data_IF_178752069498
#
_entry.id   IF_178752069498
#
_cell.length_a   1.000
_cell.length_b   1.000
_cell.length_c   1.000
_cell.angle_alpha   90.00
_cell.angle_beta   90.00
_cell.angle_gamma   90.00
#
_symmetry.space_group_name_H-M   'P 1'
#
loop_
_entity.id
_entity.type
_entity.pdbx_description
1 polymer ?
#
# COMPACT_ATOMS: atom_id res chain seq x y z
N UNK A 1 -12.66 23.16 15.09
CA UNK A 1 -13.15 22.62 13.78
C UNK A 1 -12.49 21.31 14.15
N UNK A 2 -13.27 20.55 13.70
CA UNK A 2 -13.24 18.94 13.53
C UNK A 2 -11.63 18.67 13.06
N UNK A 3 -10.55 18.24 13.75
CA UNK A 3 -9.79 17.77 13.77
C UNK A 3 -9.89 16.72 12.45
N UNK A 4 -9.45 16.70 10.85
CA UNK A 4 -9.70 15.24 10.22
C UNK A 4 -8.86 14.29 10.57
N UNK A 5 -8.72 13.18 10.98
CA UNK A 5 -8.86 11.60 10.96
C UNK A 5 -8.78 10.76 9.69
N UNK A 6 -7.23 10.38 9.53
CA UNK A 6 -7.30 9.29 8.99
C UNK A 6 -7.15 7.73 9.06
N UNK A 7 -7.56 6.81 8.98
CA UNK A 7 -7.62 5.74 9.38
C UNK A 7 -6.39 4.72 8.08
N UNK A 8 -5.41 4.32 8.51
CA UNK A 8 -4.38 3.95 7.66
C UNK A 8 -4.26 2.39 7.91
N UNK A 9 -4.25 1.34 7.05
CA UNK A 9 -4.08 0.16 7.01
C UNK A 9 -2.12 -0.47 6.45
N UNK A 10 -1.49 -0.97 7.03
CA UNK A 10 -0.14 -1.38 6.62
C UNK A 10 0.33 -3.08 7.19
N UNK A 11 0.75 -3.74 6.34
CA UNK A 11 1.14 -4.98 6.76
C UNK A 11 2.08 -5.25 6.38
N UNK A 12 2.60 -5.73 6.90
CA UNK A 12 4.68 -6.07 7.39
C UNK A 12 4.95 -6.72 8.44
N UNK A 13 6.34 -7.55 8.04
CA UNK A 13 7.22 -8.23 9.19
C UNK A 13 8.01 -7.28 9.19
N UNK A 14 8.64 -7.48 10.74
CA UNK A 14 10.12 -6.67 11.04
C UNK A 14 10.95 -6.10 9.84
N UNK A 15 11.38 -6.75 9.04
CA UNK A 15 12.49 -6.24 8.40
C UNK A 15 11.92 -4.94 7.15
N UNK A 16 10.78 -4.93 7.55
CA UNK A 16 9.84 -3.33 6.75
C UNK A 16 9.26 -2.73 8.04
N UNK A 17 9.53 -2.57 9.52
CA UNK A 17 9.93 -1.00 10.37
C UNK A 17 10.25 -0.37 9.72
N UNK A 18 11.52 -0.15 9.79
CA UNK A 18 12.64 0.89 8.73
C UNK A 18 11.99 1.76 7.94
N UNK A 19 11.12 0.94 6.96
CA UNK A 19 10.66 1.81 5.55
C UNK A 19 8.97 1.98 6.40
N UNK A 20 8.61 1.09 7.03
CA UNK A 20 7.69 1.55 7.46
C UNK A 20 7.59 3.30 8.30
N UNK A 21 8.94 3.53 9.27
CA UNK A 21 9.43 4.77 9.61
C UNK A 21 9.28 5.75 8.38
N UNK A 22 9.95 5.58 7.31
CA UNK A 22 10.24 6.64 6.76
C UNK A 22 8.73 6.59 5.80
N UNK A 23 8.25 6.00 5.55
CA UNK A 23 6.34 6.28 4.80
C UNK A 23 5.59 6.99 6.22
N UNK A 24 5.88 6.92 7.28
CA UNK A 24 4.87 7.66 8.25
C UNK A 24 5.66 9.14 8.31
N UNK A 25 7.08 9.22 8.59
CA UNK A 25 7.87 10.29 8.30
C UNK A 25 7.46 11.71 7.11
N UNK A 26 7.39 10.77 6.05
CA UNK A 26 6.92 11.16 4.95
C UNK A 26 5.59 12.06 4.86
N UNK A 27 4.38 11.23 5.54
CA UNK A 27 2.87 11.31 5.71
C UNK A 27 2.95 12.65 6.32
N UNK A 28 3.79 12.58 7.73
CA UNK A 28 3.68 13.45 8.88
C UNK A 28 3.66 14.30 8.00
N UNK A 29 5.03 14.88 7.29
CA UNK A 29 5.72 16.20 6.80
C UNK A 29 4.82 16.73 6.05
N UNK A 30 3.85 15.75 5.10
CA UNK A 30 2.96 16.04 4.06
C UNK A 30 1.96 16.50 4.63
N UNK A 31 0.91 16.18 5.91
CA UNK A 31 -0.54 16.43 6.46
C UNK A 31 0.05 16.79 8.05
N UNK A 32 0.85 18.39 7.92
CA UNK A 32 0.83 18.94 9.35
C UNK A 32 -0.60 19.49 9.19
N UNK A 33 -0.82 19.09 11.13
CA UNK A 33 -2.20 18.75 11.47
C UNK A 33 -3.38 18.14 11.69
N UNK A 34 -3.20 16.48 10.49
CA UNK A 34 -3.54 15.94 10.21
C UNK A 34 -3.69 14.66 11.47
N UNK A 35 -4.71 14.25 12.05
CA UNK A 35 -4.43 13.12 12.79
C UNK A 35 -4.37 11.36 12.01
N UNK A 36 -3.93 10.68 12.55
CA UNK A 36 -3.58 9.67 11.81
C UNK A 36 -3.96 8.07 13.00
N UNK A 37 -4.70 7.27 12.65
CA UNK A 37 -4.50 6.09 13.07
C UNK A 37 -4.23 5.11 12.09
N UNK A 38 -2.96 4.26 12.78
CA UNK A 38 -2.52 3.50 11.99
C UNK A 38 -2.28 2.03 12.48
N UNK A 39 -3.48 1.73 11.82
CA UNK A 39 -3.75 -0.45 12.40
C UNK A 39 -2.09 -1.14 11.15
N UNK A 40 -1.63 -1.78 12.07
CA UNK A 40 -0.36 -2.89 11.26
C UNK A 40 -1.38 -4.11 11.72
N UNK A 41 -1.11 -4.66 11.29
CA UNK A 41 -1.72 -6.25 11.17
C UNK A 41 -0.01 -6.80 10.80
N UNK A 42 0.23 -7.51 11.54
CA UNK A 42 1.46 -8.49 11.81
C UNK A 42 1.35 -10.09 12.69
N UNK A 43 2.47 -10.63 12.07
CA UNK A 43 2.42 -12.23 12.73
C UNK A 43 3.41 -12.03 14.13
N UNK A 44 4.56 -11.68 14.28
CA UNK A 44 5.59 -11.85 14.66
C UNK A 44 6.30 -10.82 14.72
N UNK A 45 6.03 -9.55 14.87
CA UNK A 45 7.41 -8.47 15.35
C UNK A 45 7.50 -8.51 17.13
N UNK A 46 8.84 -8.19 17.68
CA UNK A 46 9.20 -8.11 18.51
C UNK A 46 8.49 -7.01 19.32
N UNK A 47 7.84 -6.63 20.67
CA UNK A 47 7.47 -6.12 21.46
C UNK A 47 7.53 -4.90 21.58
N UNK A 48 9.17 -5.21 21.96
CA UNK A 48 10.48 -3.75 22.06
C UNK A 48 10.34 -3.14 20.55
N UNK A 49 10.09 -3.52 19.55
CA UNK A 49 10.22 -2.37 18.35
C UNK A 49 8.86 -1.80 18.04
N UNK A 50 8.19 -2.83 18.40
CA UNK A 50 6.40 -2.22 18.21
C UNK A 50 6.45 -0.60 19.12
N UNK A 51 6.99 -1.09 20.70
CA UNK A 51 6.56 -0.17 21.53
C UNK A 51 7.09 1.17 21.20
N UNK A 52 8.41 1.13 21.27
CA UNK A 52 9.41 1.97 20.57
C UNK A 52 8.57 2.83 19.30
N UNK A 53 8.22 2.36 18.13
CA UNK A 53 6.96 2.41 17.02
C UNK A 53 5.83 3.32 17.50
N UNK A 54 5.29 2.68 18.62
CA UNK A 54 3.75 3.54 19.43
C UNK A 54 4.47 4.90 20.00
N UNK A 55 5.32 4.54 21.06
CA UNK A 55 6.01 5.97 21.49
C UNK A 55 6.55 7.09 20.68
N UNK A 56 7.02 6.84 19.53
CA UNK A 56 7.21 7.93 18.78
C UNK A 56 6.20 8.63 18.09
N UNK A 57 5.09 7.66 17.26
CA UNK A 57 3.74 7.83 16.97
C UNK A 57 2.96 8.64 17.40
N UNK A 58 2.90 8.04 19.10
CA UNK A 58 1.89 9.20 20.18
C UNK A 58 2.48 10.11 20.39
N UNK A 59 4.20 10.65 19.92
CA UNK A 59 4.55 12.09 20.09
C UNK A 59 4.28 12.82 19.38
N UNK A 60 4.05 12.59 17.68
CA UNK A 60 2.89 13.35 16.93
C UNK A 60 1.86 13.47 17.14
N UNK A 61 0.76 12.72 18.13
CA UNK A 61 -0.07 12.89 17.56
C UNK A 61 -1.04 11.50 17.10
N UNK A 62 -0.66 10.36 16.69
CA UNK A 62 -0.85 9.60 15.68
C UNK A 62 -0.60 8.32 16.62
N UNK A 63 -2.41 7.48 16.57
CA UNK A 63 -2.20 5.98 17.17
C UNK A 63 -2.12 5.15 16.19
N UNK A 64 -0.75 4.24 17.47
CA UNK A 64 -0.59 2.91 16.42
C UNK A 64 -2.02 1.68 16.95
N UNK A 65 -2.58 1.12 16.35
CA UNK A 65 -3.24 0.02 16.43
C UNK A 65 -2.78 -0.94 16.38
N UNK A 66 -2.04 -2.39 17.30
CA UNK A 66 -1.51 -3.65 16.55
C UNK A 66 -2.29 -4.35 16.42
N UNK A 67 -2.33 -5.11 15.84
CA UNK A 67 -3.75 -6.39 15.42
C UNK A 67 -2.72 -7.32 15.03
N UNK A 68 -2.53 -8.64 15.76
CA UNK A 68 -1.72 -9.64 15.61
C UNK A 68 -2.60 -10.82 15.01
N UNK A 69 -2.48 -11.12 13.57
CA UNK A 69 -3.10 -11.76 12.59
C UNK A 69 -2.66 -13.45 13.78
N UNK A 70 -4.06 -14.07 13.93
CA UNK A 70 -3.88 -15.48 14.10
C UNK A 70 -3.87 -16.56 13.52
N UNK A 71 -2.67 -17.24 13.02
CA UNK A 71 -2.13 -18.19 12.05
C UNK A 71 -3.41 -19.23 11.70
N UNK A 72 -4.74 -19.36 12.56
CA UNK A 72 -5.67 -20.05 12.36
C UNK A 72 -6.80 -20.38 11.51
N UNK A 73 -6.59 -19.02 11.32
CA UNK A 73 -7.14 -18.18 10.22
C UNK A 73 -7.07 -18.62 8.77
N UNK A 74 -5.60 -19.03 8.66
CA UNK A 74 -5.09 -19.76 7.42
C UNK A 74 -4.23 -20.86 7.52
N UNK A 75 -5.37 -21.42 8.38
CA UNK A 75 -5.17 -23.35 8.41
C UNK A 75 -5.23 -23.69 7.31
N UNK A 76 -6.00 -23.92 6.70
CA UNK A 76 -6.69 -24.37 5.43
C UNK A 76 -6.45 -23.55 3.89
N UNK A 77 -4.87 -22.19 4.42
CA UNK A 77 -4.50 -21.02 3.27
C UNK A 77 -3.65 -22.33 2.67
N UNK A 78 -3.34 -21.96 1.08
CA UNK A 78 -2.52 -22.63 0.34
C UNK A 78 -1.36 -21.63 0.18
N UNK A 79 -0.41 -22.03 1.09
CA UNK A 79 0.30 -21.77 1.88
C UNK A 79 1.89 -22.36 1.53
N UNK A 80 2.59 -21.24 0.66
CA UNK A 80 4.13 -22.17 0.44
C UNK A 80 5.09 -20.78 0.47
N UNK A 81 6.33 -21.29 0.07
CA UNK A 81 7.77 -20.22 0.18
C UNK A 81 7.19 -18.97 -1.14
N UNK A 82 6.32 -19.20 -2.16
CA UNK A 82 6.05 -18.46 -3.10
C UNK A 82 4.77 -17.61 -2.61
N UNK A 83 3.80 -18.08 -2.21
CA UNK A 83 2.55 -17.61 -1.39
C UNK A 83 2.38 -17.47 0.33
N UNK A 84 2.93 -16.77 0.69
CA UNK A 84 3.29 -16.28 2.12
C UNK A 84 1.91 -15.81 2.54
N UNK A 85 1.86 -16.15 4.18
CA UNK A 85 0.70 -15.80 4.37
C UNK A 85 -0.23 -14.61 4.38
N UNK A 86 1.30 -13.79 4.78
CA UNK A 86 1.03 -12.22 4.68
C UNK A 86 0.11 -11.72 3.46
N UNK A 87 0.28 -12.25 2.49
CA UNK A 87 0.22 -11.80 0.86
C UNK A 87 -1.60 -11.91 0.97
N UNK A 88 -2.65 -12.49 1.89
CA UNK A 88 -3.55 -12.84 2.17
C UNK A 88 -4.41 -11.11 2.89
N UNK A 89 -3.55 -10.90 4.17
CA UNK A 89 -3.57 -10.01 4.91
C UNK A 89 -4.54 -8.65 4.34
N UNK A 90 -4.20 -8.09 3.37
CA UNK A 90 -4.94 -6.92 2.52
C UNK A 90 -5.86 -7.40 2.12
N UNK A 91 -6.35 -8.29 1.69
CA UNK A 91 -7.47 -8.80 1.08
C UNK A 91 -8.53 -8.91 2.10
N UNK A 92 -7.87 -9.62 2.69
CA UNK A 92 -8.83 -10.01 4.29
C UNK A 92 -8.33 -8.57 5.44
N UNK A 93 -8.16 -8.47 5.12
CA UNK A 93 -8.51 -6.67 5.93
C UNK A 93 -9.71 -6.55 6.95
N UNK A 94 -10.35 -6.26 6.13
CA UNK A 94 -11.84 -6.04 6.78
C UNK A 94 -12.60 -7.01 7.89
N UNK A 95 -11.86 -7.98 7.87
CA UNK A 95 -11.61 -9.22 8.75
C UNK A 95 -11.44 -9.22 10.26
N UNK A 96 -10.26 -8.05 10.01
CA UNK A 96 -9.54 -8.12 11.32
C UNK A 96 -9.43 -6.87 11.84
N UNK A 97 -9.90 -5.76 11.08
CA UNK A 97 -10.08 -4.43 11.53
C UNK A 97 -11.52 -4.39 12.12
N UNK A 98 -11.21 -3.23 13.01
CA UNK A 98 -13.08 -3.05 13.93
C UNK A 98 -14.10 -2.76 13.24
N UNK A 99 -15.04 -3.50 13.40
CA UNK A 99 -16.31 -3.18 12.97
C UNK A 99 -17.15 -2.04 12.54
N UNK A 100 -17.11 -1.14 13.34
CA UNK A 100 -17.45 0.35 13.24
C UNK A 100 -16.50 1.38 12.35
N UNK A 101 -15.32 0.81 11.92
CA UNK A 101 -14.04 1.04 10.93
C UNK A 101 -15.05 0.86 9.54
N UNK A 102 -15.40 2.24 8.93
CA UNK A 102 -16.26 1.93 7.69
C UNK A 102 -15.19 2.15 6.33
N UNK A 103 -14.04 2.17 6.49
CA UNK A 103 -12.70 2.82 5.06
C UNK A 103 -11.63 3.13 5.83
N UNK A 104 -10.96 2.41 5.45
CA UNK A 104 -9.45 2.64 5.77
C UNK A 104 -8.07 2.86 4.37
N UNK A 105 -7.36 3.72 4.23
CA UNK A 105 -6.22 3.50 3.62
C UNK A 105 -5.04 2.67 3.53
N UNK A 106 -4.86 1.69 2.94
CA UNK A 106 -3.90 0.56 2.67
C UNK A 106 -2.85 1.68 1.87
N UNK A 107 -1.20 1.06 2.58
CA UNK A 107 -0.16 2.01 1.94
C UNK A 107 0.87 0.84 2.00
N UNK A 108 1.72 -0.12 0.94
CA UNK A 108 3.15 -0.21 1.00
C UNK A 108 3.88 0.56 1.78
N UNK A 109 4.67 -0.21 2.77
CA UNK A 109 5.95 0.74 3.43
C UNK A 109 6.81 1.29 2.53
N UNK A 110 6.97 0.99 1.33
CA UNK A 110 8.02 1.45 0.24
C UNK A 110 7.68 2.20 -0.18
N UNK A 111 6.42 2.92 0.08
CA UNK A 111 6.33 4.29 -0.59
C UNK A 111 6.86 5.63 0.50
N UNK A 112 6.81 7.19 -0.54
CA UNK A 112 6.71 8.04 0.20
C UNK A 112 5.56 8.71 -0.21
N UNK A 113 4.99 9.49 0.71
CA UNK A 113 3.59 10.33 0.51
C UNK A 113 4.43 12.29 0.48
N UNK A 114 4.51 12.62 -0.71
CA UNK A 114 5.18 13.81 -0.77
C UNK A 114 4.35 15.37 -0.94
N UNK A 115 2.62 14.98 -1.07
CA UNK A 115 1.56 15.25 -1.22
C UNK A 115 0.66 15.16 -0.54
N UNK A 116 -0.83 15.68 -0.67
CA UNK A 116 -1.47 15.72 0.63
C UNK A 116 -2.23 13.70 0.11
N UNK A 117 -2.65 13.50 1.37
CA UNK A 117 -3.78 12.42 0.52
C UNK A 117 -5.46 12.57 0.94
N UNK A 118 -5.45 13.67 1.39
CA UNK A 118 -6.64 13.68 1.61
C UNK A 118 -8.05 13.70 0.53
N UNK A 119 -7.55 14.68 -0.92
CA UNK A 119 -8.27 13.95 -1.89
C UNK A 119 -9.06 12.50 -1.92
N UNK A 120 -8.05 11.90 -1.96
CA UNK A 120 -7.85 10.21 -1.94
C UNK A 120 -8.94 9.40 -0.93
N UNK A 121 -8.47 10.08 0.29
CA UNK A 121 -9.41 9.77 1.74
C UNK A 121 -11.02 10.08 1.71
N UNK A 122 -10.95 11.04 1.08
CA UNK A 122 -12.51 11.65 1.14
C UNK A 122 -13.57 11.34 -0.07
N UNK A 123 -12.05 10.43 -1.05
CA UNK A 123 -13.19 10.09 -2.23
C UNK A 123 -14.12 9.16 -1.84
N UNK A 124 -15.50 9.12 -2.25
CA UNK A 124 -16.15 8.50 -2.57
C UNK A 124 -16.36 7.64 -3.18
N UNK A 125 -16.67 6.13 -2.97
CA UNK A 125 -16.63 4.65 -3.72
C UNK A 125 -17.50 3.99 -4.39
N UNK A 126 -18.79 5.17 -4.30
CA UNK A 126 -19.52 4.62 -5.56
C UNK A 126 -20.21 3.58 -5.79
N UNK A 127 -20.38 2.55 -4.67
CA UNK A 127 -20.69 1.34 -4.39
C UNK A 127 -19.45 0.47 -4.69
N UNK A 128 -18.07 0.49 -5.09
CA UNK A 128 -17.02 -0.03 -5.75
C UNK A 128 -16.28 -0.55 -3.95
N UNK A 129 -15.86 -1.76 -4.17
CA UNK A 129 -14.54 -2.43 -2.61
C UNK A 129 -13.56 -1.77 -2.89
N UNK A 130 -13.02 -0.92 -3.54
CA UNK A 130 -11.45 -0.19 -3.41
C UNK A 130 -11.56 0.94 -4.44
N UNK A 131 -11.00 1.64 -4.47
CA UNK A 131 -10.11 2.79 -5.54
C UNK A 131 -8.45 2.75 -4.76
N UNK A 132 -8.11 2.12 -6.69
CA UNK A 132 -6.70 2.07 -6.36
C UNK A 132 -6.26 2.57 -8.00
N UNK A 133 -4.74 2.33 -8.21
CA UNK A 133 -4.20 3.21 -9.39
C UNK A 133 -3.87 1.94 -10.34
N UNK A 134 -3.86 2.04 -11.71
CA UNK A 134 -3.37 1.06 -12.91
C UNK A 134 -2.14 1.50 -13.14
N UNK A 135 -0.89 0.96 -12.78
CA UNK A 135 0.12 1.59 -13.93
C UNK A 135 0.10 1.24 -15.40
N UNK A 136 -0.42 2.33 -15.77
CA UNK A 136 -0.40 2.22 -17.42
C UNK A 136 0.77 2.38 -17.97
N UNK A 137 1.00 2.08 -19.37
CA UNK A 137 2.36 2.72 -20.53
C UNK A 137 3.12 1.21 -20.89
N UNK A 138 4.52 1.16 -20.82
CA UNK A 138 5.23 0.23 -20.79
C UNK A 138 4.54 -1.09 -20.52
N UNK A 139 3.23 -1.17 -19.57
CA UNK A 139 2.88 -2.30 -18.76
C UNK A 139 1.12 -1.75 -19.78
N UNK A 140 1.17 -1.22 -21.04
CA UNK A 140 0.36 -1.93 -21.61
C UNK A 140 0.21 -3.12 -22.29
N UNK A 141 1.45 -3.62 -22.74
CA UNK A 141 1.65 -4.56 -23.52
C UNK A 141 1.40 -5.92 -22.10
N UNK A 142 2.45 -5.76 -20.95
CA UNK A 142 2.54 -5.93 -19.34
C UNK A 142 0.76 -6.48 -19.24
N UNK A 143 -0.21 -5.10 -18.67
CA UNK A 143 -1.39 -5.04 -18.84
C UNK A 143 -2.22 -6.11 -19.32
N UNK A 144 -1.85 -6.11 -20.69
CA UNK A 144 -2.83 -7.15 -21.63
C UNK A 144 -2.39 -8.71 -21.47
N UNK A 145 -1.15 -8.75 -21.58
CA UNK A 145 -0.54 -10.13 -21.15
C UNK A 145 -1.06 -10.88 -19.62
N UNK A 146 -1.35 -10.00 -19.05
CA UNK A 146 -1.88 -9.89 -17.22
C UNK A 146 -3.46 -10.10 -17.57
N UNK A 147 -3.69 -9.47 -18.15
CA UNK A 147 -5.77 -9.86 -18.12
C UNK A 147 -5.73 -11.09 -19.14
N UNK A 148 -4.77 -11.31 -20.19
CA UNK A 148 -5.02 -12.64 -20.59
C UNK A 148 -4.89 -13.69 -19.71
N UNK A 149 -3.50 -13.73 -18.90
CA UNK A 149 -3.25 -14.58 -18.21
C UNK A 149 -4.32 -15.01 -16.95
N UNK A 150 -5.09 -13.79 -16.66
CA UNK A 150 -5.99 -13.90 -15.32
C UNK A 150 -7.62 -14.15 -16.40
N UNK A 151 -7.94 -13.94 -17.16
CA UNK A 151 -8.88 -13.68 -17.84
C UNK A 151 -9.90 -12.81 -17.63
N UNK A 152 -9.29 -11.64 -17.53
CA UNK A 152 -9.96 -10.18 -17.05
C UNK A 152 -10.20 -9.32 -18.22
N UNK A 153 -11.27 -8.48 -18.18
CA UNK A 153 -11.08 -7.58 -19.52
C UNK A 153 -10.76 -6.08 -18.53
N UNK A 154 -10.59 -6.07 -17.76
CA UNK A 154 -10.54 -4.41 -17.18
C UNK A 154 -9.18 -3.92 -16.42
N UNK A 155 -9.19 -2.94 -16.40
CA UNK A 155 -7.40 -2.73 -16.20
C UNK A 155 -6.82 -2.99 -14.56
N UNK A 156 -5.91 -3.58 -15.07
CA UNK A 156 -5.00 -4.44 -14.20
C UNK A 156 -4.01 -2.96 -12.88
N UNK A 157 -4.88 -3.49 -11.69
CA UNK A 157 -4.27 -2.52 -10.64
C UNK A 157 -3.31 -2.83 -9.69
N UNK A 158 -2.74 -1.88 -8.86
CA UNK A 158 -1.33 -2.18 -8.50
C UNK A 158 -2.15 -2.41 -6.84
N UNK A 159 -1.95 -2.86 -5.76
CA UNK A 159 -2.19 -3.93 -4.79
C UNK A 159 -1.72 -2.77 -3.48
N UNK A 160 -0.67 -1.95 -3.93
CA UNK A 160 0.04 -0.96 -2.83
C UNK A 160 -0.81 0.34 -2.47
N UNK A 161 -1.32 0.67 -2.91
CA UNK A 161 -2.10 1.75 -2.56
C UNK A 161 -3.52 1.36 -2.95
N UNK A 162 -4.32 1.12 -1.83
CA UNK A 162 -6.18 1.15 -1.81
C UNK A 162 -6.76 2.26 -0.96
N UNK A 163 -7.82 2.52 -1.04
CA UNK A 163 -8.82 3.16 -0.67
C UNK A 163 -9.95 1.89 -0.32
N UNK A 164 -10.16 1.68 0.79
CA UNK A 164 -11.15 0.43 1.07
C UNK A 164 -12.37 0.63 1.93
N UNK A 165 -13.49 0.36 1.40
CA UNK A 165 -15.20 0.11 1.96
C UNK A 165 -14.84 -0.90 2.60
N UNK A 166 -14.95 -1.14 3.67
CA UNK A 166 -14.82 -1.93 4.55
C UNK A 166 -16.53 -2.54 5.07
N UNK A 167 -17.01 -2.07 4.91
CA UNK A 167 -18.19 -2.93 4.84
C UNK A 167 -18.86 -3.40 3.91
N UNK A 168 -18.47 -3.36 2.38
CA UNK A 168 -18.53 -3.88 1.63
C UNK A 168 -17.23 -5.19 1.58
N UNK A 169 -16.31 -4.70 1.89
CA UNK A 169 -15.31 -5.75 2.17
C UNK A 169 -16.09 -6.79 2.80
N UNK A 170 -16.24 -6.25 4.12
CA UNK A 170 -16.87 -7.73 4.97
C UNK A 170 -17.90 -8.41 4.25
N UNK A 171 -18.46 -8.10 3.24
CA UNK A 171 -19.84 -8.57 3.02
C UNK A 171 -19.87 -9.07 1.39
N UNK A 172 -18.25 -8.71 0.71
CA UNK A 172 -18.10 -9.58 -0.93
C UNK A 172 -17.36 -10.08 -1.02
N UNK A 173 -15.87 -10.09 -0.13
CA UNK A 173 -14.48 -10.92 0.27
C UNK A 173 -15.04 -12.09 1.17
N UNK A 174 -14.57 -13.38 0.42
CA UNK A 174 -14.75 -14.43 1.26
C UNK A 174 -13.48 -14.98 0.99
N UNK A 175 -12.91 -15.60 2.49
CA UNK A 175 -11.83 -16.56 2.50
C UNK A 175 -11.81 -17.09 1.73
N UNK A 176 -12.66 -18.56 1.69
CA UNK A 176 -12.78 -19.66 1.06
C UNK A 176 -12.92 -19.36 -0.59
N UNK A 177 -13.40 -17.81 -1.15
CA UNK A 177 -12.97 -17.75 -2.40
C UNK A 177 -11.79 -17.53 -3.12
N UNK A 178 -10.92 -16.71 -2.02
CA UNK A 178 -9.56 -16.17 -2.17
C UNK A 178 -8.61 -17.80 -2.15
N UNK A 179 -8.78 -18.31 -0.69
CA UNK A 179 -8.39 -19.85 -1.44
C UNK A 179 -8.57 -21.22 -2.48
N UNK A 180 -9.52 -20.96 -2.81
CA UNK A 180 -10.18 -21.85 -3.91
C UNK A 180 -9.20 -21.28 -5.23
N UNK A 181 -9.26 -20.37 -5.06
CA UNK A 181 -8.46 -19.10 -6.71
C UNK A 181 -7.31 -19.43 -6.46
N UNK A 182 -6.91 -19.52 -5.19
CA UNK A 182 -5.19 -19.69 -5.62
C UNK A 182 -4.83 -20.97 -4.88
N UNK A 183 -5.36 -22.01 -5.10
CA UNK A 183 -5.45 -23.37 -4.98
C UNK A 183 -5.66 -24.00 -6.25
N UNK A 184 -6.39 -23.37 -7.26
CA UNK A 184 -7.09 -23.75 -8.40
C UNK A 184 -6.14 -23.06 -9.44
N UNK A 185 -5.46 -21.57 -9.57
CA UNK A 185 -4.57 -20.87 -10.38
C UNK A 185 -2.61 -20.76 -10.03
N UNK A 186 -2.69 -21.09 -8.51
CA UNK A 186 -1.54 -20.91 -7.59
C UNK A 186 -0.27 -20.59 -8.80
N UNK A 187 -0.28 -21.92 -9.83
CA UNK A 187 0.74 -21.73 -10.55
C UNK A 187 0.94 -20.43 -12.08
N UNK A 188 -0.05 -19.66 -12.56
CA UNK A 188 -0.47 -18.67 -12.70
C UNK A 188 -0.14 -17.87 -12.18
N UNK A 189 0.18 -16.92 -11.21
CA UNK A 189 0.26 -16.31 -10.03
C UNK A 189 1.65 -15.40 -9.85
N UNK A 190 1.61 -14.25 -10.59
CA UNK A 190 3.12 -13.65 -11.10
C UNK A 190 3.18 -12.61 -9.42
N UNK A 191 2.27 -11.73 -9.06
CA UNK A 191 2.06 -11.24 -7.76
C UNK A 191 0.98 -10.92 -7.26
N UNK A 192 1.19 -12.38 -6.41
CA UNK A 192 0.32 -13.17 -5.98
C UNK A 192 -0.98 -12.25 -5.36
N UNK A 193 -0.83 -11.34 -4.51
CA UNK A 193 -1.89 -10.42 -3.90
C UNK A 193 -2.65 -9.59 -4.89
N UNK A 194 -1.73 -9.40 -5.40
CA UNK A 194 -2.06 -8.34 -7.13
C UNK A 194 -2.94 -8.27 -7.68
N UNK A 195 -2.83 -10.22 -8.53
CA UNK A 195 -3.21 -10.90 -9.04
C UNK A 195 -4.32 -11.64 -8.63
N UNK A 196 -4.86 -11.76 -7.22
CA UNK A 196 -5.74 -12.15 -6.68
C UNK A 196 -7.08 -10.79 -6.96
N UNK A 197 -6.00 -9.50 -6.43
CA UNK A 197 -7.46 -8.70 -6.29
C UNK A 197 -7.49 -8.16 -7.72
N UNK A 198 -6.98 -8.41 -8.76
CA UNK A 198 -7.33 -8.19 -10.02
C UNK A 198 -8.21 -8.93 -10.62
N UNK A 199 -8.18 -10.56 -10.22
CA UNK A 199 -8.71 -11.58 -10.89
C UNK A 199 -10.13 -11.72 -10.19
N UNK A 200 -10.18 -11.13 -9.05
CA UNK A 200 -11.54 -11.97 -8.33
C UNK A 200 -12.27 -10.35 -7.93
N UNK A 201 -11.55 -9.45 -8.18
CA UNK A 201 -12.36 -8.06 -7.54
C UNK A 201 -12.23 -6.67 -8.62
N UNK A 202 -11.19 -6.84 -9.77
CA UNK A 202 -10.75 -6.03 -10.55
C UNK A 202 -12.02 -5.15 -10.96
N UNK A 203 -13.11 -5.86 -11.39
CA UNK A 203 -14.30 -5.32 -11.85
C UNK A 203 -15.31 -4.45 -10.52
N UNK A 204 -14.94 -4.49 -9.30
CA UNK A 204 -15.16 -3.68 -8.16
C UNK A 204 -14.06 -2.45 -7.91
N UNK A 205 -13.07 -2.21 -8.79
CA UNK A 205 -12.28 -1.15 -8.92
C UNK A 205 -12.60 0.05 -9.33
N UNK A 206 -12.79 1.30 -8.33
CA UNK A 206 -12.52 2.55 -8.84
C UNK A 206 -11.45 3.18 -8.89
N UNK A 207 -11.12 3.06 -10.56
CA UNK A 207 -9.76 3.67 -11.15
C UNK A 207 -9.47 5.11 -10.59
N UNK A 208 -8.53 5.28 -10.14
CA UNK A 208 -7.25 6.66 -9.61
C UNK A 208 -6.60 6.82 -10.77
N UNK A 209 -5.76 8.29 -10.77
CA UNK A 209 -4.81 8.57 -12.10
C UNK A 209 -3.74 7.99 -11.05
N UNK A 210 -2.81 7.23 -11.36
CA UNK A 210 -1.48 6.73 -11.52
C UNK A 210 -0.45 7.66 -11.35
N UNK A 211 -0.40 8.85 -11.80
CA UNK A 211 0.49 9.77 -11.74
C UNK A 211 0.54 10.78 -10.42
N UNK A 212 -0.77 10.63 -9.59
CA UNK A 212 -1.11 10.88 -8.59
C UNK A 212 -0.80 10.12 -7.60
N UNK A 213 -1.91 9.31 -7.20
CA UNK A 213 -1.73 8.54 -6.41
C UNK A 213 -1.14 6.95 -6.11
N UNK A 214 -0.37 6.82 -7.20
CA UNK A 214 0.50 5.67 -7.21
C UNK A 214 1.50 5.68 -8.02
N UNK A 215 2.84 6.70 -8.12
CA UNK A 215 3.44 6.97 -8.97
C UNK A 215 4.60 5.63 -8.99
N UNK A 216 4.99 4.78 -9.71
CA UNK A 216 6.30 4.07 -10.08
C UNK A 216 7.28 4.74 -10.32
N UNK A 217 7.96 4.91 -9.05
CA UNK A 217 9.25 5.70 -8.84
C UNK A 217 10.00 4.97 -10.07
N UNK A 218 9.93 4.35 -10.40
CA UNK A 218 10.98 3.28 -11.43
C UNK A 218 11.09 3.89 -12.85
N UNK A 219 9.75 4.27 -13.31
CA UNK A 219 8.88 4.63 -14.43
C UNK A 219 8.69 6.05 -14.90
N UNK A 220 9.74 7.35 -14.34
CA UNK A 220 9.94 8.63 -14.88
C UNK A 220 9.52 8.77 -16.55
N UNK A 221 10.72 8.08 -16.92
CA UNK A 221 10.55 8.54 -18.79
C UNK A 221 9.33 8.20 -19.28
N UNK A 222 9.06 7.19 -18.79
CA UNK A 222 7.54 6.74 -19.52
C UNK A 222 6.36 7.46 -18.83
N UNK A 223 6.51 8.09 -17.57
CA UNK A 223 5.61 9.00 -17.68
C UNK A 223 5.57 9.94 -18.07
N UNK A 224 6.81 10.94 -18.27
CA UNK A 224 7.23 12.01 -19.21
C UNK A 224 7.08 11.72 -20.53
N UNK A 225 6.94 10.58 -21.01
CA UNK A 225 6.06 10.03 -22.37
C UNK A 225 5.05 10.58 -22.50
N UNK A 226 4.14 9.59 -21.80
CA UNK A 226 2.64 9.69 -21.75
C UNK A 226 1.88 11.06 -21.69
N UNK A 227 2.57 12.08 -20.57
CA UNK A 227 2.67 13.36 -20.78
C UNK A 227 2.63 14.36 -21.67
N UNK A 228 3.41 13.65 -22.65
CA UNK A 228 3.62 14.35 -23.93
C UNK A 228 4.90 15.81 -23.50
N UNK A 229 6.02 15.12 -22.05
CA UNK A 229 6.83 16.05 -21.59
C UNK A 229 6.61 17.14 -20.45
N UNK A 230 4.98 16.96 -20.34
CA UNK A 230 3.87 17.79 -19.32
C UNK A 230 4.75 17.28 -17.82
N UNK A 231 4.90 16.16 -17.48
CA UNK A 231 4.90 15.40 -16.34
C UNK A 231 6.77 14.99 -16.02
N UNK A 232 7.17 16.18 -15.83
CA UNK A 232 8.32 16.25 -15.55
C UNK A 232 9.02 16.34 -13.68
N UNK A 233 10.18 16.60 -13.55
CA UNK A 233 10.47 16.06 -11.70
C UNK A 233 9.56 17.43 -11.31
N UNK A 234 9.78 18.65 -11.77
CA UNK A 234 8.98 19.57 -10.76
C UNK A 234 7.28 19.69 -10.93
N UNK A 235 7.17 19.36 -11.96
CA UNK A 235 5.53 18.49 -11.77
C UNK A 235 5.57 17.56 -10.89
N UNK A 236 6.23 16.90 -10.78
CA UNK A 236 5.95 14.83 -9.68
C UNK A 236 6.09 15.92 -8.39
N UNK A 237 7.18 16.75 -8.63
CA UNK A 237 7.18 17.12 -6.82
C UNK A 237 6.41 17.97 -6.13
N UNK A 238 5.19 18.75 -7.81
CA UNK A 238 4.42 19.47 -6.83
C UNK A 238 2.40 19.18 -7.02
N UNK A 239 2.32 17.27 -7.21
CA UNK A 239 1.25 17.36 -7.48
C UNK A 239 1.49 15.50 -7.20
N UNK A 240 1.98 14.94 -7.34
CA UNK A 240 2.27 13.24 -7.19
C UNK A 240 2.31 13.42 -5.70
N UNK A 241 1.14 12.64 -5.44
CA UNK A 241 0.76 12.42 -3.58
C UNK A 241 1.45 11.45 -3.13
N UNK A 242 1.54 9.79 -3.80
CA UNK A 242 2.49 8.45 -3.48
C UNK A 242 3.82 8.50 -4.62
N UNK A 243 4.81 8.78 -4.44
CA UNK A 243 6.08 7.78 -4.70
C UNK A 243 6.33 6.39 -4.45
N UNK A 244 5.62 5.29 -4.90
CA UNK A 244 5.86 4.05 -5.09
C UNK A 244 6.79 3.14 -5.39
N UNK A 245 7.69 2.72 -4.35
CA UNK A 245 9.17 2.23 -5.34
C UNK A 245 9.25 0.58 -4.99
N UNK A 246 8.38 0.37 -6.10
CA UNK A 246 7.77 -0.99 -6.49
C UNK A 246 8.79 -1.82 -6.86
N UNK A 247 8.47 -3.21 -7.05
CA UNK A 247 9.83 -4.22 -7.35
C UNK A 247 10.89 -4.53 -6.59
N UNK A 248 11.62 -5.29 -6.82
CA UNK A 248 13.23 -5.65 -6.15
C UNK A 248 14.45 -4.94 -5.67
N UNK A 249 14.41 -3.93 -6.81
CA UNK A 249 15.18 -2.65 -6.59
C UNK A 249 14.51 -1.51 -5.67
N UNK A 250 15.34 -1.88 -4.47
CA UNK A 250 15.07 -0.86 -3.12
C UNK A 250 15.50 0.45 -2.86
N UNK A 251 14.92 1.49 -3.02
CA UNK A 251 15.90 2.96 -2.85
C UNK A 251 16.67 2.81 -1.62
N UNK A 252 16.73 2.74 -0.36
CA UNK A 252 17.78 1.82 1.13
C UNK A 252 18.76 1.02 0.33
N UNK A 253 18.92 0.41 -0.43
CA UNK A 253 19.98 -0.57 -1.05
C UNK A 253 21.06 0.78 -1.51
N UNK A 254 22.40 0.24 -1.60
CA UNK A 254 23.78 0.93 -1.82
C UNK A 254 23.69 0.75 -3.40
N UNK A 255 23.19 -0.03 -3.78
CA UNK A 255 23.29 -0.07 -5.47
C UNK A 255 22.25 0.40 -6.43
N UNK A 256 21.19 1.41 -5.51
CA UNK A 256 19.98 1.68 -6.12
C UNK A 256 20.54 2.92 -6.93
N UNK A 257 20.03 3.12 -8.22
CA UNK A 257 20.71 4.15 -9.25
C UNK A 257 19.73 4.93 -9.96
N UNK A 258 18.30 4.75 -9.84
CA UNK A 258 17.12 5.46 -9.63
C UNK A 258 17.19 7.20 -9.39
N UNK A 259 16.32 7.62 -9.81
CA UNK A 259 16.06 8.90 -9.69
C UNK A 259 15.42 9.66 -8.67
N UNK A 260 14.61 9.20 -7.73
CA UNK A 260 14.10 9.27 -6.83
C UNK A 260 14.88 9.08 -5.69
N UNK A 261 16.09 8.64 -5.74
CA UNK A 261 16.84 7.47 -4.57
C UNK A 261 17.10 8.93 -3.71
N UNK A 262 17.71 10.22 -3.60
CA UNK A 262 17.89 11.08 -3.06
C UNK A 262 17.02 11.51 -2.28
N UNK A 263 15.78 11.56 -2.98
CA UNK A 263 14.74 11.89 -2.14
C UNK A 263 14.00 10.97 -0.52
N UNK A 264 13.98 9.50 -1.38
CA UNK A 264 13.79 8.70 -0.62
C UNK A 264 14.93 8.83 1.17
N UNK A 265 16.09 8.86 0.58
CA UNK A 265 17.38 9.05 1.49
C UNK A 265 17.49 10.09 2.54
N UNK A 266 16.93 11.44 1.94
CA UNK A 266 16.40 12.57 2.40
C UNK A 266 15.44 12.11 3.60
N UNK A 267 14.05 11.38 3.03
CA UNK A 267 13.44 10.80 4.19
C UNK A 267 13.80 9.87 5.27
N UNK A 268 15.01 9.46 4.57
CA UNK A 268 15.64 7.82 6.07
C UNK A 268 15.93 9.02 6.91
N UNK A 269 17.16 9.90 6.28
CA UNK A 269 17.65 10.87 7.57
C UNK A 269 16.90 11.31 8.63
N UNK A 270 15.45 11.77 7.65
CA UNK A 270 13.76 12.99 8.63
C UNK A 270 13.82 11.10 9.62
N UNK A 271 13.36 10.51 9.29
CA UNK A 271 13.16 9.05 10.10
C UNK A 271 13.90 8.93 11.18
N UNK A 272 14.94 8.87 10.94
CA UNK A 272 15.98 8.60 11.95
C UNK A 272 16.05 9.95 12.96
N UNK A 273 15.86 10.98 12.88
CA UNK A 273 15.57 11.83 13.55
C UNK A 273 14.67 12.21 14.29
N UNK A 274 13.15 12.05 13.47
CA UNK A 274 11.78 12.34 14.10
C UNK A 274 11.60 10.93 14.54
N UNK A 275 11.65 9.68 14.27
CA UNK A 275 11.22 8.45 14.97
C UNK A 275 12.04 7.65 14.94
N UNK A 276 12.86 7.93 15.64
CA UNK A 276 14.06 6.79 15.96
C UNK A 276 13.96 5.18 16.12
N UNK A 277 14.70 4.33 15.54
CA UNK A 277 14.01 2.61 16.12
C UNK A 277 14.94 2.87 17.66
N UNK A 278 14.28 1.52 17.80
CA UNK A 278 14.61 1.31 19.99
C UNK A 278 15.86 1.01 19.89
N UNK A 279 16.57 1.50 20.68
CA UNK A 279 17.94 1.72 21.19
C UNK A 279 19.21 2.08 20.06
N UNK A 280 18.67 2.91 19.34
CA UNK A 280 19.69 4.39 18.91
C UNK A 280 19.51 5.75 18.90
#
# INVERSE_FOLDING_TARGET
METTRMDLLVTLDEHYLPQLRVMLTSLRLSHPGVQCRVYLLHRSIPEERLAALESGLAGWGYQLVLIRVDEAVFQDAPVTDRYPQEMYYRLLAARFLPEELKRVLYLDPDILVINSLLPLWELELDGHLFAAAAHTGKTEIANNVNRFRLGTEGDYYNSGVLLMDLERCRNEIHTEELFDYVSNHGDELILPDQDILNALYGGRVLAVDDFIWNYDARNFSNYLVRSMGEADLDWVMAHTAVLHFCGREKPWKKNYRRRFRVLYRHYMNLADKYLPEAGT
#
